data_IF_907197190237
#
_entry.id   IF_907197190237
#
_cell.length_a   1.000
_cell.length_b   1.000
_cell.length_c   1.000
_cell.angle_alpha   90.00
_cell.angle_beta   90.00
_cell.angle_gamma   90.00
#
_symmetry.space_group_name_H-M   'P 1'
#
loop_
_entity.id
_entity.type
_entity.pdbx_description
1 polymer ?
#
# COMPACT_ATOMS: atom_id res chain seq x y z
N UNK A 1 14.46 -0.28 3.40
CA UNK A 1 13.16 0.21 3.89
C UNK A 1 12.28 -1.23 3.53
N UNK A 2 12.11 -0.74 1.80
CA UNK A 2 11.13 -1.61 1.00
C UNK A 2 10.81 -3.34 1.16
N UNK A 3 11.84 -3.77 1.50
CA UNK A 3 12.14 -5.03 2.73
C UNK A 3 11.25 -5.35 3.53
N UNK A 4 11.43 -4.34 4.38
CA UNK A 4 10.47 -4.73 5.76
C UNK A 4 9.07 -4.10 5.70
N UNK A 5 8.98 -3.59 4.13
CA UNK A 5 7.74 -3.86 4.12
C UNK A 5 6.74 -4.51 3.41
N UNK A 6 7.49 -5.02 2.62
CA UNK A 6 7.25 -6.50 2.17
C UNK A 6 6.97 -7.42 3.53
N UNK A 7 8.01 -7.75 4.15
CA UNK A 7 7.86 -8.78 5.33
C UNK A 7 6.53 -8.10 5.74
N UNK A 8 6.19 -6.96 6.13
CA UNK A 8 4.99 -6.42 6.91
C UNK A 8 3.38 -7.06 6.40
N UNK A 9 3.86 -6.60 4.89
CA UNK A 9 2.48 -7.34 4.48
C UNK A 9 2.45 -8.55 4.02
N UNK A 10 3.05 -9.53 4.47
CA UNK A 10 2.81 -10.96 4.47
C UNK A 10 2.71 -11.52 6.07
N UNK A 11 3.28 -10.83 6.99
CA UNK A 11 2.45 -10.85 8.46
C UNK A 11 1.44 -10.66 8.21
N UNK A 12 0.33 -9.17 7.69
CA UNK A 12 -0.75 -9.26 7.56
C UNK A 12 -1.61 -10.37 6.95
N UNK A 13 -0.94 -10.67 5.93
CA UNK A 13 -1.49 -11.97 5.30
C UNK A 13 -1.32 -13.12 6.02
N UNK A 14 -0.80 -12.93 7.06
CA UNK A 14 -0.30 -14.63 7.48
C UNK A 14 -1.48 -14.42 8.56
N UNK A 15 -1.27 -13.54 9.03
CA UNK A 15 -2.80 -13.18 10.24
C UNK A 15 -4.16 -13.32 9.85
N UNK A 16 -4.13 -12.64 8.38
CA UNK A 16 -5.67 -13.04 7.62
C UNK A 16 -6.06 -14.36 7.51
N UNK A 17 -5.14 -15.33 6.85
CA UNK A 17 -5.33 -16.58 6.74
C UNK A 17 -5.32 -17.35 8.21
N UNK A 18 -4.89 -16.96 9.29
CA UNK A 18 -4.87 -17.46 10.73
C UNK A 18 -6.41 -17.61 10.67
N UNK A 19 -6.92 -16.15 10.58
CA UNK A 19 -7.75 -15.38 11.12
C UNK A 19 -9.28 -15.79 10.13
N UNK A 20 -8.86 -16.50 8.94
CA UNK A 20 -10.06 -17.16 8.59
C UNK A 20 -10.06 -19.42 8.67
N UNK A 21 -8.91 -19.62 8.78
CA UNK A 21 -8.90 -20.52 9.06
C UNK A 21 -9.77 -21.18 11.07
N UNK A 22 -9.37 -20.11 11.72
CA UNK A 22 -9.68 -19.56 12.57
C UNK A 22 -11.54 -19.92 12.71
N UNK A 23 -12.07 -19.11 11.59
CA UNK A 23 -13.62 -18.92 11.40
C UNK A 23 -14.02 -19.95 10.86
N UNK A 24 -13.45 -20.70 9.82
CA UNK A 24 -13.58 -21.86 9.64
C UNK A 24 -13.86 -23.15 10.32
N UNK A 25 -12.74 -23.21 11.24
CA UNK A 25 -13.07 -23.99 12.35
C UNK A 25 -14.38 -23.84 13.00
N UNK A 26 -14.21 -22.93 13.88
CA UNK A 26 -15.45 -22.36 14.55
C UNK A 26 -16.56 -22.88 13.42
N UNK A 27 -16.89 -22.84 12.57
CA UNK A 27 -17.91 -23.30 11.69
C UNK A 27 -18.11 -24.66 11.62
N UNK A 28 -17.38 -25.29 12.32
CA UNK A 28 -17.76 -27.01 11.78
C UNK A 28 -16.29 -27.74 10.83
N UNK A 29 -15.82 -26.97 10.15
CA UNK A 29 -14.87 -27.32 8.78
C UNK A 29 -13.79 -26.36 8.72
N UNK A 30 -12.50 -26.76 9.29
CA UNK A 30 -11.33 -25.90 8.67
C UNK A 30 -11.08 -26.29 7.44
N UNK A 31 -11.75 -27.26 6.39
CA UNK A 31 -10.96 -26.94 5.13
C UNK A 31 -11.76 -26.25 4.19
N UNK A 32 -12.47 -25.76 4.67
CA UNK A 32 -13.42 -24.56 3.99
C UNK A 32 -13.29 -22.79 4.44
N UNK A 33 -12.02 -23.15 5.23
CA UNK A 33 -11.07 -22.08 5.11
C UNK A 33 -11.17 -20.88 4.19
N UNK A 34 -11.08 -21.49 3.19
CA UNK A 34 -10.66 -20.61 1.78
C UNK A 34 -11.93 -19.93 1.45
N UNK A 35 -13.37 -20.01 1.69
CA UNK A 35 -14.44 -19.88 1.57
C UNK A 35 -14.67 -18.52 2.51
N UNK A 36 -13.93 -18.30 3.54
CA UNK A 36 -14.08 -17.61 4.73
C UNK A 36 -13.32 -16.15 3.63
N UNK A 37 -13.84 -14.92 3.84
CA UNK A 37 -13.67 -13.62 3.25
C UNK A 37 -12.42 -12.66 4.19
N UNK A 38 -11.94 -11.89 3.76
CA UNK A 38 -11.17 -11.15 4.22
C UNK A 38 -11.55 -9.69 3.49
N UNK A 39 -12.35 -9.38 4.28
CA UNK A 39 -13.79 -8.00 3.72
C UNK A 39 -12.48 -6.75 2.94
N UNK A 40 -12.79 -5.92 2.78
CA UNK A 40 -11.67 -4.76 1.85
C UNK A 40 -11.75 -3.64 2.99
N UNK A 41 -12.80 -3.13 3.60
CA UNK A 41 -12.67 -2.49 4.79
C UNK A 41 -11.88 -3.41 5.61
N UNK A 42 -11.90 -4.15 6.27
CA UNK A 42 -10.50 -4.82 6.68
C UNK A 42 -9.23 -5.03 6.62
N UNK A 43 -8.82 -5.54 5.56
CA UNK A 43 -8.00 -5.22 4.75
C UNK A 43 -7.04 -3.63 4.88
N UNK A 44 -7.99 -2.89 4.56
CA UNK A 44 -7.48 -1.60 4.91
C UNK A 44 -7.51 -1.26 5.83
N UNK A 45 -8.11 -1.48 6.98
CA UNK A 45 -7.66 -1.06 8.51
C UNK A 45 -6.56 -2.11 8.97
N UNK A 46 -6.44 -3.44 8.51
CA UNK A 46 -5.31 -3.77 9.05
C UNK A 46 -3.66 -3.12 8.87
N UNK A 47 -4.02 -2.83 6.99
CA UNK A 47 -2.52 -2.50 6.18
C UNK A 47 -2.60 -0.68 7.64
N UNK A 48 -3.54 -0.25 7.23
CA UNK A 48 -2.78 0.98 7.56
C UNK A 48 -3.09 0.89 8.96
N UNK A 49 -3.25 0.14 10.21
CA UNK A 49 -2.95 -0.55 11.39
C UNK A 49 -1.12 -0.61 11.38
N UNK A 50 -0.88 -1.55 10.86
CA UNK A 50 0.43 -1.95 10.86
C UNK A 50 1.61 -1.15 10.58
N UNK A 51 1.17 -0.51 9.46
CA UNK A 51 2.25 0.34 8.86
C UNK A 51 1.92 1.87 9.63
N UNK A 52 0.83 1.94 10.26
CA UNK A 52 0.93 3.22 11.42
C UNK A 52 1.59 3.03 13.07
N UNK A 53 1.43 2.05 13.35
CA UNK A 53 2.39 1.56 14.20
C UNK A 53 3.85 0.94 13.98
N UNK A 54 4.42 0.69 13.32
CA UNK A 54 6.03 0.43 12.78
C UNK A 54 6.50 2.23 12.30
N UNK A 55 5.40 2.97 12.05
CA UNK A 55 5.79 3.98 11.32
C UNK A 55 6.80 4.94 12.96
N UNK A 56 5.52 4.67 13.69
CA UNK A 56 5.31 5.56 15.20
C UNK A 56 6.57 4.79 15.69
N UNK A 57 6.90 3.78 16.02
CA UNK A 57 8.19 3.12 16.34
C UNK A 57 9.33 3.37 15.70
N UNK A 58 9.26 4.34 14.01
CA UNK A 58 10.53 5.00 13.54
C UNK A 58 10.63 6.39 13.77
N UNK A 59 9.62 6.65 14.54
CA UNK A 59 9.44 8.00 14.90
C UNK A 59 8.43 9.04 13.88
N UNK A 60 7.84 8.35 13.30
CA UNK A 60 6.98 9.56 12.70
C UNK A 60 5.37 9.26 12.51
N UNK A 61 5.21 10.48 12.30
CA UNK A 61 3.37 10.56 12.81
C UNK A 61 2.71 10.19 11.10
N UNK A 62 1.50 9.30 11.22
CA UNK A 62 0.69 9.42 10.50
C UNK A 62 -0.38 9.91 10.08
N UNK A 63 -1.21 9.69 8.92
CA UNK A 63 -2.37 10.15 8.71
C UNK A 63 -2.87 8.49 8.19
N UNK A 64 -4.23 7.75 8.44
CA UNK A 64 -4.65 8.71 9.40
C UNK A 64 -4.25 8.08 10.97
N UNK A 65 -4.90 8.83 11.81
CA UNK A 65 -4.49 8.80 12.99
C UNK A 65 -5.46 8.56 14.41
N UNK A 66 -4.68 7.49 14.90
CA UNK A 66 -5.88 6.98 15.89
C UNK A 66 -5.89 7.90 17.62
N UNK A 67 -4.60 8.36 17.36
CA UNK A 67 -3.96 9.18 18.50
C UNK A 67 -4.73 10.79 18.65
N UNK A 68 -4.94 11.02 17.72
CA UNK A 68 -5.57 12.57 17.06
C UNK A 68 -6.77 12.55 16.30
N UNK A 69 -7.06 11.41 16.51
CA UNK A 69 -8.72 11.33 15.56
C UNK A 69 -8.87 12.29 14.25
N UNK A 70 -7.47 12.40 13.63
CA UNK A 70 -7.54 12.87 12.50
C UNK A 70 -7.86 11.75 10.99
N UNK A 71 -8.49 11.76 10.64
CA UNK A 71 -8.73 10.78 8.89
C UNK A 71 -7.73 11.03 8.06
N UNK A 72 -8.11 10.55 6.82
CA UNK A 72 -7.03 10.55 5.50
C UNK A 72 -6.97 12.40 5.10
N UNK A 73 -6.07 11.73 4.14
CA UNK A 73 -5.61 13.39 3.53
C UNK A 73 -5.55 12.81 2.03
N UNK A 74 -4.85 13.63 1.55
CA UNK A 74 -5.07 13.66 0.23
C UNK A 74 -4.79 11.88 -0.67
N UNK A 75 -3.81 11.29 -0.05
CA UNK A 75 -3.51 9.44 0.13
C UNK A 75 -4.59 8.93 1.43
N UNK A 76 -4.32 7.39 1.31
CA UNK A 76 -4.97 6.45 2.00
C UNK A 76 -4.47 6.77 3.23
N UNK A 77 -3.13 7.05 3.63
CA UNK A 77 -2.00 6.40 4.51
C UNK A 77 -0.50 7.73 4.15
N UNK A 78 -0.49 8.15 4.90
CA UNK A 78 1.19 9.11 4.69
C UNK A 78 1.83 8.55 6.39
N UNK A 79 3.20 8.38 6.32
CA UNK A 79 4.06 8.93 7.15
C UNK A 79 4.60 10.33 6.94
N UNK A 80 5.01 10.81 8.11
CA UNK A 80 5.38 12.68 8.05
C UNK A 80 6.52 12.63 8.89
N UNK A 81 7.62 13.55 8.34
CA UNK A 81 8.29 13.59 9.89
C UNK A 81 8.36 15.46 10.17
N UNK A 82 8.94 15.73 11.40
CA UNK A 82 8.16 17.16 11.56
C UNK A 82 10.10 17.39 12.57
N UNK A 83 10.35 19.04 12.13
CA UNK A 83 11.46 18.77 13.12
C UNK A 83 11.11 19.38 14.40
N UNK A 84 11.42 19.95 15.14
CA UNK A 84 12.04 19.92 16.90
C UNK A 84 10.65 20.98 16.90
N UNK A 85 10.43 21.78 16.34
CA UNK A 85 9.67 22.96 16.27
C UNK A 85 7.97 22.38 15.72
N UNK A 86 8.35 21.58 14.96
CA UNK A 86 6.65 20.91 14.67
C UNK A 86 6.03 21.23 13.28
N UNK A 87 7.14 21.86 12.55
CA UNK A 87 6.74 21.58 11.16
C UNK A 87 7.09 20.76 10.01
N UNK A 88 6.23 20.45 9.18
CA UNK A 88 6.54 19.42 8.30
C UNK A 88 7.58 19.48 7.25
N UNK A 89 8.81 18.55 7.92
CA UNK A 89 9.89 18.63 7.17
C UNK A 89 10.02 17.66 5.56
N UNK A 90 9.32 16.27 5.63
CA UNK A 90 8.94 15.75 4.71
C UNK A 90 8.15 14.62 4.90
N UNK A 91 7.43 14.33 3.73
CA UNK A 91 6.39 12.89 3.49
C UNK A 91 7.29 11.69 3.31
N UNK A 92 7.53 11.20 4.28
CA UNK A 92 8.14 9.92 4.32
C UNK A 92 7.96 8.67 3.66
N UNK A 93 6.97 8.49 3.30
CA UNK A 93 5.63 7.67 2.78
C UNK A 93 4.62 7.96 2.34
N UNK A 94 4.36 7.72 0.92
CA UNK A 94 2.76 7.75 0.52
C UNK A 94 1.83 6.33 -0.13
N UNK A 95 0.94 6.09 0.30
CA UNK A 95 0.14 4.78 -0.28
C UNK A 95 -1.06 5.25 -0.49
N UNK A 96 -1.03 4.76 -1.20
CA UNK A 96 -2.89 4.15 -2.10
C UNK A 96 -3.61 2.57 -1.66
N UNK A 97 -4.58 2.49 -0.83
CA UNK A 97 -4.78 1.07 -1.30
C UNK A 97 -6.42 0.71 -1.31
N UNK A 98 -6.08 0.68 -2.91
CA UNK A 98 -7.57 0.13 -3.43
C UNK A 98 -8.12 -1.06 -3.31
N UNK A 99 -8.80 -1.55 -1.92
CA UNK A 99 -8.87 -3.14 -2.10
C UNK A 99 -10.97 -3.14 -2.55
N UNK A 100 -11.67 -2.16 -2.84
CA UNK A 100 -12.53 -2.22 -3.74
C UNK A 100 -13.00 -2.78 -5.11
N UNK A 101 -12.34 -1.29 -5.63
CA UNK A 101 -12.02 -0.70 -6.84
C UNK A 101 -11.42 -2.45 -7.89
N UNK A 102 -12.03 -2.48 -8.86
CA UNK A 102 -11.44 -3.56 -9.69
C UNK A 102 -11.35 -3.07 -11.25
N UNK A 103 -11.54 -1.53 -11.41
CA UNK A 103 -11.58 -1.30 -12.35
C UNK A 103 -9.95 -0.60 -12.95
N UNK A 104 -9.57 -0.87 -14.14
CA UNK A 104 -8.14 -0.33 -14.46
C UNK A 104 -8.15 1.28 -14.43
N UNK A 105 -9.06 1.75 -14.80
CA UNK A 105 -9.30 3.20 -14.51
C UNK A 105 -9.29 4.00 -13.07
N UNK A 106 -10.21 3.62 -12.23
CA UNK A 106 -9.80 3.67 -10.97
C UNK A 106 -8.50 4.12 -10.56
N UNK A 107 -8.15 2.47 -10.26
CA UNK A 107 -6.64 2.06 -9.94
C UNK A 107 -5.59 2.83 -10.24
N UNK A 108 -5.86 3.66 -11.57
CA UNK A 108 -4.71 4.04 -12.40
C UNK A 108 -5.10 5.27 -12.05
N UNK A 109 -6.28 6.10 -11.89
CA UNK A 109 -6.49 7.59 -11.37
C UNK A 109 -5.68 7.51 -10.02
N UNK A 110 -5.64 6.77 -8.47
CA UNK A 110 -5.28 6.53 -7.50
C UNK A 110 -3.79 6.80 -7.45
N UNK A 111 -3.52 5.79 -8.25
CA UNK A 111 -1.50 5.38 -8.46
C UNK A 111 -1.19 7.19 -9.19
N UNK A 112 -2.26 8.04 -9.95
CA UNK A 112 -1.36 8.78 -10.10
C UNK A 112 -1.25 9.61 -9.24
N UNK A 113 -1.74 9.60 -7.70
CA UNK A 113 -1.65 10.83 -6.83
C UNK A 113 -0.36 10.09 -6.45
N UNK A 114 0.10 9.21 -5.86
CA UNK A 114 1.38 8.99 -6.42
C UNK A 114 2.14 9.00 -6.75
N UNK A 115 2.28 9.44 -7.98
CA UNK A 115 2.81 9.62 -9.16
C UNK A 115 3.86 11.40 -8.49
N UNK A 116 2.63 11.95 -8.72
CA UNK A 116 2.66 13.52 -7.80
C UNK A 116 3.58 13.35 -6.44
N UNK A 117 3.50 12.44 -6.02
CA UNK A 117 3.93 13.07 -4.44
C UNK A 117 5.32 13.02 -4.19
N UNK A 118 6.34 13.68 -3.71
CA UNK A 118 7.49 14.12 -3.47
C UNK A 118 8.16 13.34 -2.44
N UNK A 119 6.92 12.00 -2.03
CA UNK A 119 7.64 10.97 -0.99
C UNK A 119 8.97 9.73 -1.59
N UNK A 120 10.13 10.01 -0.38
CA UNK A 120 10.63 8.90 -1.30
C UNK A 120 10.70 7.83 -1.19
N UNK A 121 9.76 6.84 -0.13
CA UNK A 121 8.30 5.78 -0.61
C UNK A 121 7.51 5.68 -0.77
N UNK A 122 6.79 5.13 -1.84
CA UNK A 122 5.49 5.20 -2.59
C UNK A 122 4.69 3.63 -2.95
N UNK A 123 3.82 3.06 -2.42
CA UNK A 123 3.22 2.25 -1.56
C UNK A 123 2.19 1.79 -2.90
N UNK A 124 1.97 0.83 -3.84
CA UNK A 124 -0.05 0.98 -4.60
C UNK A 124 -0.19 -0.42 -3.60
N UNK A 125 -1.30 -0.60 -3.03
CA UNK A 125 -1.94 -1.56 -2.72
C UNK A 125 -3.44 -1.82 -3.25
N UNK A 126 -3.47 -2.92 -3.67
CA UNK A 126 -4.72 -3.32 -4.47
C UNK A 126 -4.52 -4.79 -4.72
N UNK A 127 -6.36 -5.01 -5.01
CA UNK A 127 -6.14 -6.23 -5.55
C UNK A 127 -7.30 -6.86 -6.42
N UNK A 128 -6.89 -8.07 -7.11
CA UNK A 128 -7.56 -8.74 -8.68
C UNK A 128 -8.12 -10.01 -7.96
N UNK A 129 -8.70 -10.35 -8.64
CA UNK A 129 -8.83 -12.25 -8.61
C UNK A 129 -7.68 -13.16 -9.10
N UNK A 130 -7.22 -12.79 -9.93
CA UNK A 130 -6.21 -13.89 -10.58
C UNK A 130 -4.64 -13.00 -10.88
N UNK A 131 -3.83 -13.74 -10.50
CA UNK A 131 -1.81 -13.31 -10.03
C UNK A 131 -2.00 -12.62 -11.80
N UNK A 132 -2.46 -13.16 -12.89
CA UNK A 132 -2.20 -12.72 -14.04
C UNK A 132 -2.70 -11.35 -14.25
N UNK A 133 -4.16 -10.67 -13.81
CA UNK A 133 -4.58 -9.84 -13.63
C UNK A 133 -3.48 -8.54 -12.89
N UNK A 134 -3.20 -9.43 -11.87
CA UNK A 134 -1.72 -8.46 -10.84
C UNK A 134 -0.73 -8.00 -11.85
N UNK A 135 -0.25 -9.11 -12.24
CA UNK A 135 1.25 -8.41 -13.14
C UNK A 135 0.54 -7.75 -14.18
N UNK A 136 -0.41 -8.00 -14.77
CA UNK A 136 -0.94 -7.15 -15.66
C UNK A 136 -0.71 -5.62 -15.70
N UNK A 137 -1.72 -5.15 -14.07
CA UNK A 137 -1.70 -4.09 -13.18
C UNK A 137 -0.25 -3.55 -13.24
N UNK A 138 0.83 -4.60 -12.58
CA UNK A 138 1.76 -3.94 -12.25
C UNK A 138 2.92 -3.65 -13.37
N UNK A 139 2.62 -4.13 -14.54
CA UNK A 139 3.16 -3.24 -15.97
C UNK A 139 2.45 -2.21 -16.28
N UNK A 140 0.91 -2.10 -16.16
CA UNK A 140 0.09 -0.47 -16.72
C UNK A 140 0.82 0.34 -15.56
N UNK A 141 1.31 0.26 -14.39
CA UNK A 141 1.72 1.17 -13.10
C UNK A 141 3.64 1.39 -13.89
N UNK A 142 4.36 0.29 -13.99
CA UNK A 142 5.26 0.71 -14.47
C UNK A 142 5.60 1.41 -15.62
N UNK A 143 4.22 1.31 -16.70
CA UNK A 143 4.86 1.83 -18.32
C UNK A 143 4.31 3.15 -18.02
N UNK A 144 3.48 3.72 -17.18
CA UNK A 144 2.90 5.14 -16.58
C UNK A 144 3.99 5.70 -15.83
N UNK A 145 4.24 5.11 -14.93
CA UNK A 145 5.42 5.71 -14.04
C UNK A 145 6.74 6.08 -15.19
N UNK A 146 7.19 5.14 -16.03
CA UNK A 146 8.08 5.55 -16.94
C UNK A 146 7.87 7.02 -18.06
N UNK A 147 6.51 7.13 -17.68
CA UNK A 147 6.20 8.26 -19.09
C UNK A 147 6.14 9.51 -17.69
N UNK A 148 5.73 9.33 -17.14
CA UNK A 148 5.76 10.85 -15.72
C UNK A 148 7.10 11.25 -15.60
N UNK A 149 6.89 12.73 -15.80
CA UNK A 149 7.97 13.32 -15.36
C UNK A 149 8.71 13.47 -13.97
N UNK A 150 8.95 12.64 -13.95
CA UNK A 150 9.41 12.32 -12.09
C UNK A 150 10.47 13.54 -11.59
N UNK A 151 10.17 14.68 -10.55
CA UNK A 151 10.92 15.57 -10.39
C UNK A 151 11.86 15.24 -9.29
N UNK A 152 11.58 14.16 -7.88
CA UNK A 152 11.69 13.92 -7.07
C UNK A 152 12.28 12.31 -7.66
N UNK A 153 13.31 11.78 -6.53
CA UNK A 153 13.61 10.24 -6.98
C UNK A 153 12.10 9.70 -6.01
N UNK A 154 12.33 8.57 -6.84
CA UNK A 154 11.49 7.35 -5.55
C UNK A 154 11.70 6.30 -5.26
N UNK A 155 11.05 5.38 -4.32
CA UNK A 155 10.92 3.81 -4.81
C UNK A 155 9.88 3.29 -4.59
N UNK A 156 9.72 2.87 -5.41
CA UNK A 156 8.11 2.37 -5.49
C UNK A 156 8.32 0.29 -4.83
N UNK A 157 7.05 0.66 -4.08
CA UNK A 157 6.32 -0.96 -3.94
C UNK A 157 5.20 -1.23 -4.36
N UNK A 158 4.78 -2.20 -5.73
CA UNK A 158 3.81 -2.16 -5.74
C UNK A 158 3.06 -3.84 -5.02
N UNK A 159 2.32 -3.95 -4.72
CA UNK A 159 1.78 -5.21 -4.02
C UNK A 159 -0.34 -5.03 -4.16
N UNK A 160 -0.22 -6.64 -5.00
CA UNK A 160 -1.64 -7.25 -5.36
C UNK A 160 -1.92 -8.28 -4.43
N UNK A 161 -2.87 -8.12 -3.85
CA UNK A 161 -3.35 -9.03 -3.12
C UNK A 161 -4.22 -9.56 -4.04
N UNK A 162 -4.47 -11.36 -4.57
CA UNK A 162 -4.61 -12.11 -5.48
C UNK A 162 -5.74 -13.07 -4.47
N UNK A 163 -7.16 -12.60 -4.48
CA UNK A 163 -8.41 -13.75 -3.86
C UNK A 163 -8.80 -14.72 -4.57
N UNK A 164 -8.02 -15.28 -5.19
CA UNK A 164 -8.05 -16.76 -5.49
C UNK A 164 -6.94 -17.76 -5.23
N UNK A 165 -5.72 -16.67 -4.95
CA UNK A 165 -4.34 -17.32 -4.37
C UNK A 165 -4.62 -17.51 -2.63
N UNK A 166 -4.95 -16.35 -2.39
CA UNK A 166 -5.21 -15.66 -0.75
C UNK A 166 -3.31 -15.21 -0.43
N UNK A 167 -2.71 -14.15 -1.44
CA UNK A 167 -2.01 -14.10 -1.30
C UNK A 167 -1.53 -12.41 -1.42
N UNK A 168 -0.61 -12.26 -1.20
CA UNK A 168 0.12 -10.58 -1.75
C UNK A 168 1.04 -10.99 -3.04
N UNK A 169 1.40 -10.53 -4.55
CA UNK A 169 2.28 -10.37 -5.03
C UNK A 169 2.62 -9.26 -4.89
N UNK A 170 4.18 -8.90 -5.54
CA UNK A 170 4.58 -7.95 -5.29
C UNK A 170 5.47 -7.48 -6.15
N UNK A 171 5.97 -6.38 -6.88
CA UNK A 171 7.17 -5.82 -7.83
C UNK A 171 7.38 -4.85 -7.30
N UNK A 172 8.92 -4.08 -7.76
CA UNK A 172 8.90 -2.93 -7.20
C UNK A 172 9.88 -2.80 -8.54
N UNK A 173 10.25 -0.84 -8.26
CA UNK A 173 11.03 -0.38 -8.95
C UNK A 173 11.20 1.27 -8.37
N UNK A 174 12.53 1.65 -9.17
CA UNK A 174 13.14 3.28 -8.94
C UNK A 174 12.28 4.09 -10.07
N UNK A 175 12.71 5.42 -9.67
CA UNK A 175 12.48 5.92 -10.66
C UNK A 175 13.81 7.53 -10.36
N UNK A 176 14.14 7.58 -11.21
CA UNK A 176 15.19 8.58 -11.18
C UNK A 176 14.65 10.13 -11.46
N UNK A 177 14.51 11.24 -10.59
CA UNK A 177 14.24 12.29 -10.46
C UNK A 177 15.34 12.79 -12.50
N UNK A 178 14.18 13.46 -13.26
CA UNK A 178 14.91 14.32 -14.73
C UNK A 178 15.41 15.60 -14.10
N UNK A 179 16.86 16.34 -14.08
CA UNK A 179 17.29 17.24 -13.74
C UNK A 179 16.13 18.24 -14.23
N UNK A 180 15.28 19.33 -14.12
CA UNK A 180 15.36 20.15 -14.47
C UNK A 180 16.39 21.40 -15.46
N UNK A 181 16.27 21.09 -16.74
CA UNK A 181 17.46 22.12 -17.37
C UNK A 181 17.00 23.76 -16.85
N UNK A 182 17.16 24.18 -16.45
CA UNK A 182 17.01 25.65 -16.31
C UNK A 182 16.86 26.04 -17.41
N UNK A 183 15.73 26.55 -18.05
CA UNK A 183 15.22 27.40 -19.42
C UNK A 183 16.37 28.63 -19.14
#
# INVERSE_FOLDING_TARGET
>A
MRDRFKEWLLEIQENALAIKRAKALKAGDESLWKKQKWLSPQKNSDIKARFRDEGEKLGYRSLPSYKTGAGEWLYDFVWRKFDDEGHLEEIVLAMEIEMSDRTERGLMRDFAKLLQSDAAYKIMVFQHKTDDDIHTAFEHFKKRAAKYRVKVPSEFLLCGWSTSMNQFLFTEFSTSGRDLKPD
#
